data_IF_855349583020
#
_entry.id   IF_855349583020
#
_cell.length_a   1.000
_cell.length_b   1.000
_cell.length_c   1.000
_cell.angle_alpha   90.00
_cell.angle_beta   90.00
_cell.angle_gamma   90.00
#
_symmetry.space_group_name_H-M   'P 1'
#
loop_
_entity.id
_entity.type
_entity.pdbx_description
1 polymer ?
#
# COMPACT_ATOMS: atom_id res chain seq x y z
N UNK A 1 23.17 -5.08 30.89
CA UNK A 1 23.00 -4.19 30.44
C UNK A 1 23.83 -3.78 29.44
N UNK A 2 23.26 -3.63 28.14
CA UNK A 2 24.27 -3.58 26.89
C UNK A 2 24.05 -2.43 26.86
N UNK A 3 25.28 -1.76 26.16
CA UNK A 3 25.31 -0.46 25.89
C UNK A 3 24.47 -0.21 24.74
N UNK A 4 23.45 0.25 24.45
CA UNK A 4 23.10 1.03 23.51
C UNK A 4 23.36 2.28 23.06
N UNK A 5 23.73 2.19 22.09
CA UNK A 5 24.45 3.28 20.89
C UNK A 5 23.31 4.19 20.83
N UNK A 6 23.59 5.02 21.17
CA UNK A 6 22.77 6.48 21.48
C UNK A 6 22.11 6.39 19.92
N UNK A 7 20.70 7.48 20.10
CA UNK A 7 20.54 7.41 18.89
C UNK A 7 20.63 8.41 17.58
N UNK A 8 21.96 9.13 18.03
CA UNK A 8 22.98 10.01 17.42
C UNK A 8 23.68 9.10 16.27
N UNK A 9 24.66 8.27 17.22
CA UNK A 9 25.56 7.57 16.94
C UNK A 9 25.04 6.66 15.73
N UNK A 10 23.97 6.12 15.56
CA UNK A 10 23.27 4.94 14.55
C UNK A 10 22.96 6.16 13.53
N UNK A 11 22.23 7.34 13.57
CA UNK A 11 22.24 8.40 12.48
C UNK A 11 23.04 8.73 11.33
N UNK A 12 24.09 9.21 12.60
CA UNK A 12 25.50 9.40 11.73
C UNK A 12 26.13 8.13 11.56
N UNK A 13 25.94 6.83 11.50
CA UNK A 13 26.96 5.96 10.65
C UNK A 13 25.56 5.41 9.33
N UNK A 14 24.07 5.62 9.25
CA UNK A 14 23.22 5.46 8.25
C UNK A 14 23.23 7.08 7.28
N UNK A 15 23.95 8.16 7.62
CA UNK A 15 23.60 9.02 7.24
C UNK A 15 24.89 9.44 6.12
N UNK A 16 26.50 8.51 6.62
CA UNK A 16 27.40 8.61 5.40
C UNK A 16 27.91 7.18 5.00
N UNK A 17 26.88 6.37 5.18
CA UNK A 17 27.26 5.15 4.11
C UNK A 17 26.31 5.41 3.33
N UNK A 18 25.19 5.56 2.76
CA UNK A 18 23.96 5.18 2.13
C UNK A 18 23.87 6.75 1.77
N UNK A 19 23.87 6.79 0.39
CA UNK A 19 23.33 8.13 -0.42
C UNK A 19 22.11 7.75 -0.81
N UNK A 20 21.89 6.48 -0.96
CA UNK A 20 20.11 6.11 -1.74
C UNK A 20 18.94 6.59 -0.51
N UNK A 21 19.10 7.28 0.74
CA UNK A 21 18.13 8.06 1.55
C UNK A 21 17.73 9.28 1.03
N UNK A 22 18.47 10.38 -0.01
CA UNK A 22 18.03 11.13 -0.55
C UNK A 22 16.44 10.84 -1.27
N UNK A 23 15.55 11.15 -0.20
CA UNK A 23 14.13 11.54 -0.96
C UNK A 23 13.62 10.82 -2.52
N UNK A 24 12.96 9.58 -2.23
CA UNK A 24 12.69 9.17 -3.46
C UNK A 24 11.05 10.13 -3.71
N UNK A 25 11.29 11.02 -4.65
CA UNK A 25 10.03 11.61 -5.20
C UNK A 25 9.32 10.78 -5.96
N UNK A 26 8.14 10.45 -5.14
CA UNK A 26 7.06 9.34 -5.83
C UNK A 26 6.06 10.22 -6.67
N UNK A 27 6.26 9.89 -8.12
CA UNK A 27 5.23 10.92 -9.04
C UNK A 27 3.92 10.14 -9.20
N UNK A 28 3.78 9.32 -8.75
CA UNK A 28 1.79 8.49 -9.07
C UNK A 28 1.66 7.98 -8.09
N UNK A 29 -0.17 7.72 -8.03
CA UNK A 29 -0.68 7.17 -6.85
C UNK A 29 -0.78 5.71 -7.05
N UNK A 30 -0.40 5.37 -8.25
CA UNK A 30 -0.42 3.81 -9.19
C UNK A 30 0.58 2.60 -8.16
N UNK A 31 0.88 2.08 -7.75
CA UNK A 31 1.84 1.23 -7.37
C UNK A 31 2.45 0.76 -8.66
N UNK A 32 3.91 1.36 -8.37
CA UNK A 32 4.81 1.26 -9.55
C UNK A 32 5.00 0.17 -9.54
N UNK A 33 5.37 -1.20 -8.99
CA UNK A 33 5.35 -2.77 -9.19
C UNK A 33 4.57 -2.81 -9.77
N UNK A 34 2.69 -3.08 -9.49
CA UNK A 34 1.66 -3.05 -10.58
C UNK A 34 1.85 -2.74 -12.04
N UNK A 35 2.53 -1.65 -12.07
CA UNK A 35 2.16 -0.96 -13.45
C UNK A 35 3.53 -1.66 -13.82
N UNK A 36 4.42 -1.84 -13.12
CA UNK A 36 6.12 -2.55 -14.16
C UNK A 36 5.39 -4.07 -14.64
N UNK A 37 4.68 -4.66 -13.48
CA UNK A 37 4.45 -5.78 -14.10
C UNK A 37 3.43 -6.00 -15.13
N UNK A 38 2.50 -4.87 -14.99
CA UNK A 38 1.42 -5.11 -16.27
C UNK A 38 2.06 -4.43 -17.61
N UNK A 39 2.53 -3.47 -17.92
CA UNK A 39 3.00 -2.93 -18.94
C UNK A 39 4.38 -3.14 -19.33
N UNK A 40 5.09 -3.57 -18.79
CA UNK A 40 6.66 -3.63 -18.81
C UNK A 40 7.22 -5.15 -18.66
N UNK A 41 6.99 -5.72 -17.61
CA UNK A 41 7.29 -7.32 -17.57
C UNK A 41 6.50 -8.28 -18.17
N UNK A 42 5.08 -8.21 -17.67
CA UNK A 42 4.26 -9.27 -18.64
C UNK A 42 4.48 -9.08 -20.39
N UNK A 43 4.69 -8.02 -20.97
CA UNK A 43 4.90 -8.44 -22.43
C UNK A 43 6.29 -8.59 -22.95
N UNK A 44 7.45 -8.44 -22.18
CA UNK A 44 8.98 -8.65 -22.12
C UNK A 44 8.87 -9.95 -21.97
N UNK A 45 7.64 -11.18 -20.86
CA UNK A 45 8.04 -12.41 -20.97
C UNK A 45 7.41 -13.19 -21.87
N UNK A 46 6.05 -12.51 -22.53
CA UNK A 46 5.79 -13.10 -23.72
C UNK A 46 6.57 -13.37 -24.76
N UNK A 47 7.20 -11.72 -25.24
CA UNK A 47 8.32 -11.44 -25.85
C UNK A 47 9.85 -12.99 -25.68
N UNK A 48 10.08 -13.09 -24.40
CA UNK A 48 10.93 -14.01 -24.19
C UNK A 48 10.75 -15.49 -24.25
N UNK A 49 9.30 -15.76 -24.09
CA UNK A 49 8.82 -16.95 -24.31
C UNK A 49 8.39 -17.50 -25.57
N UNK A 50 7.89 -16.38 -26.25
CA UNK A 50 7.70 -16.75 -27.81
C UNK A 50 9.28 -16.74 -28.98
N UNK A 51 10.63 -15.50 -28.10
CA UNK A 51 11.93 -16.00 -28.76
C UNK A 51 12.26 -17.48 -28.65
N UNK A 52 11.94 -17.90 -27.01
CA UNK A 52 12.39 -19.70 -26.95
C UNK A 52 11.60 -20.02 -27.73
N UNK A 53 10.45 -20.70 -27.99
CA UNK A 53 9.79 -20.83 -28.69
C UNK A 53 10.09 -21.02 -30.03
N UNK A 54 10.27 -20.21 -31.14
CA UNK A 54 10.20 -19.98 -31.92
C UNK A 54 12.20 -20.61 -32.04
N UNK A 55 12.77 -20.08 -31.22
CA UNK A 55 14.06 -20.84 -31.52
C UNK A 55 14.51 -22.40 -31.10
N UNK A 56 13.57 -22.67 -30.03
CA UNK A 56 13.06 -24.54 -30.35
C UNK A 56 12.91 -25.45 -31.12
N UNK A 57 11.55 -24.34 -32.08
CA UNK A 57 11.09 -24.88 -32.79
C UNK A 57 11.59 -25.13 -34.30
N UNK A 58 13.07 -24.38 -34.19
CA UNK A 58 13.93 -24.00 -35.63
C UNK A 58 14.76 -25.11 -35.18
N UNK A 59 14.90 -25.36 -34.13
CA UNK A 59 15.61 -26.97 -34.02
C UNK A 59 15.29 -28.17 -33.99
N UNK A 60 13.69 -28.44 -33.46
CA UNK A 60 13.18 -29.43 -32.98
C UNK A 60 11.41 -29.32 -33.39
N UNK A 61 10.97 -29.11 -34.52
CA UNK A 61 9.48 -28.88 -34.64
C UNK A 61 8.71 -29.04 -33.43
N UNK A 62 8.88 -30.59 -32.89
CA UNK A 62 7.73 -30.77 -31.78
C UNK A 62 8.69 -30.64 -30.60
N UNK A 63 9.11 -29.90 -30.32
CA UNK A 63 9.46 -29.71 -28.76
C UNK A 63 9.23 -28.79 -28.25
N UNK A 64 8.47 -27.99 -28.58
CA UNK A 64 7.29 -26.70 -27.95
C UNK A 64 5.91 -27.66 -27.39
N UNK A 65 6.12 -28.19 -28.59
CA UNK A 65 4.71 -28.86 -28.39
C UNK A 65 4.89 -29.70 -27.53
N UNK A 66 5.77 -30.40 -26.54
CA UNK A 66 5.56 -31.79 -26.04
C UNK A 66 5.32 -30.71 -24.69
N UNK A 67 6.19 -29.58 -24.65
CA UNK A 67 6.07 -28.88 -23.09
C UNK A 67 4.63 -28.12 -23.31
N UNK A 68 3.77 -28.33 -23.91
CA UNK A 68 2.40 -28.04 -24.44
C UNK A 68 1.73 -29.32 -23.85
N UNK A 69 2.04 -29.95 -24.31
CA UNK A 69 1.28 -31.85 -23.72
C UNK A 69 1.66 -31.30 -21.99
N UNK A 70 2.91 -31.61 -22.08
CA UNK A 70 2.95 -31.44 -20.30
C UNK A 70 2.05 -30.48 -19.35
N UNK A 71 2.35 -29.64 -19.65
CA UNK A 71 1.30 -28.07 -19.53
C UNK A 71 0.09 -28.72 -19.07
N UNK A 72 -0.47 -29.24 -20.03
CA UNK A 72 -1.92 -29.65 -20.18
C UNK A 72 -2.14 -30.65 -19.01
N UNK A 73 -1.30 -31.76 -19.60
CA UNK A 73 -1.21 -32.38 -18.60
C UNK A 73 -0.90 -32.38 -16.54
N UNK A 74 -0.60 -31.18 -16.40
CA UNK A 74 -0.54 -30.51 -15.44
C UNK A 74 -1.84 -29.60 -14.44
N UNK A 75 -2.51 -29.12 -16.49
CA UNK A 75 -4.00 -28.61 -15.42
C UNK A 75 -4.75 -29.71 -15.82
N UNK A 76 -4.89 -30.33 -16.31
CA UNK A 76 -5.64 -32.07 -15.75
C UNK A 76 -5.32 -32.63 -14.69
N UNK A 77 -4.63 -32.45 -14.06
CA UNK A 77 -4.48 -32.80 -12.58
C UNK A 77 -4.61 -31.66 -11.63
N UNK A 78 -5.31 -30.25 -12.31
CA UNK A 78 -5.75 -29.58 -11.11
C UNK A 78 -4.04 -29.12 -10.69
N UNK A 79 -2.99 -28.97 -10.99
CA UNK A 79 -1.94 -28.45 -10.60
C UNK A 79 -1.49 -27.33 -11.33
N UNK A 80 -2.43 -26.49 -12.12
CA UNK A 80 -2.07 -25.89 -12.50
C UNK A 80 -3.78 -24.37 -12.86
N UNK A 81 -3.67 -23.14 -12.43
CA UNK A 81 -4.19 -22.11 -12.84
C UNK A 81 -4.36 -21.76 -14.44
N UNK A 82 -5.61 -22.39 -14.87
CA UNK A 82 -6.10 -22.84 -16.87
C UNK A 82 -5.35 -21.79 -17.26
N UNK A 83 -5.47 -20.32 -17.35
CA UNK A 83 -5.85 -19.23 -18.31
C UNK A 83 -4.92 -18.67 -18.90
N UNK A 84 -3.40 -18.99 -17.95
CA UNK A 84 -2.15 -17.41 -18.29
C UNK A 84 -1.07 -18.52 -18.73
N UNK A 85 -0.97 -18.75 -19.84
CA UNK A 85 0.77 -19.17 -20.17
C UNK A 85 2.20 -18.02 -20.20
N UNK A 86 1.57 -16.96 -19.23
CA UNK A 86 2.55 -16.23 -18.18
C UNK A 86 2.30 -16.19 -17.08
N UNK A 87 1.91 -17.43 -16.72
CA UNK A 87 1.72 -17.25 -15.23
C UNK A 87 2.84 -18.02 -14.85
N UNK A 88 3.35 -17.50 -13.32
CA UNK A 88 4.51 -18.36 -12.93
C UNK A 88 4.67 -20.02 -13.10
N UNK A 89 3.29 -20.66 -13.13
CA UNK A 89 3.27 -22.11 -13.17
C UNK A 89 3.50 -22.80 -14.60
N UNK A 90 3.01 -21.64 -15.70
CA UNK A 90 3.55 -21.77 -16.92
C UNK A 90 4.74 -21.96 -16.82
N UNK A 91 5.58 -20.58 -16.62
CA UNK A 91 7.18 -20.80 -16.75
C UNK A 91 7.82 -21.55 -15.75
N UNK A 92 7.86 -21.64 -14.97
CA UNK A 92 7.85 -23.46 -14.15
C UNK A 92 8.02 -24.25 -14.48
N UNK A 93 7.02 -24.73 -15.31
CA UNK A 93 6.43 -26.03 -16.04
C UNK A 93 7.76 -26.09 -17.20
N UNK A 94 7.97 -24.78 -18.16
CA UNK A 94 8.66 -24.86 -19.21
C UNK A 94 10.44 -25.30 -18.88
N UNK A 95 10.87 -24.38 -17.45
CA UNK A 95 12.18 -24.87 -16.98
C UNK A 95 12.56 -25.58 -16.39
N UNK A 96 11.20 -26.64 -15.94
CA UNK A 96 11.64 -28.23 -15.18
C UNK A 96 11.53 -28.80 -16.71
N UNK A 97 11.21 -28.72 -17.72
CA UNK A 97 11.09 -29.44 -18.50
C UNK A 97 12.34 -29.77 -19.67
N UNK A 98 12.77 -28.44 -19.89
CA UNK A 98 13.67 -27.97 -19.92
C UNK A 98 15.17 -28.85 -20.03
N UNK A 99 15.08 -28.38 -18.62
CA UNK A 99 16.01 -29.34 -17.23
C UNK A 99 15.74 -31.07 -17.43
N UNK A 100 15.17 -31.36 -17.62
CA UNK A 100 14.91 -32.39 -18.15
C UNK A 100 14.97 -33.14 -19.23
N UNK A 101 14.74 -32.18 -20.13
CA UNK A 101 15.78 -32.60 -21.59
C UNK A 101 16.73 -32.70 -21.56
N UNK A 102 17.13 -31.33 -20.87
CA UNK A 102 18.67 -31.49 -21.11
C UNK A 102 19.63 -32.07 -20.11
N UNK A 103 18.86 -32.88 -19.23
CA UNK A 103 19.61 -33.97 -18.56
C UNK A 103 19.14 -35.18 -19.16
N UNK A 104 18.50 -35.05 -19.54
CA UNK A 104 18.08 -36.68 -20.45
C UNK A 104 19.40 -36.95 -21.89
N UNK A 105 19.64 -35.76 -22.54
CA UNK A 105 20.31 -35.32 -23.88
C UNK A 105 22.01 -35.43 -23.36
N UNK A 106 22.48 -35.35 -22.06
CA UNK A 106 23.73 -35.00 -21.41
C UNK A 106 24.02 -36.46 -21.11
N UNK A 107 23.12 -37.77 -21.03
CA UNK A 107 23.35 -38.91 -21.08
C UNK A 107 23.41 -39.40 -22.03
N UNK A 108 23.22 -39.42 -23.24
CA UNK A 108 23.10 -40.10 -24.50
C UNK A 108 24.69 -39.31 -25.27
N UNK A 109 24.94 -40.83 -25.86
CA UNK A 109 26.14 -40.76 -26.47
C UNK A 109 26.39 -39.68 -27.94
N UNK A 110 27.25 -38.98 -28.32
CA UNK A 110 27.18 -38.26 -29.11
C UNK A 110 27.49 -38.87 -30.65
N UNK A 111 26.40 -39.13 -31.54
CA UNK A 111 26.45 -39.67 -32.49
C UNK A 111 28.18 -38.91 -33.61
N UNK A 112 29.27 -40.00 -34.14
CA UNK A 112 29.69 -39.97 -34.77
C UNK A 112 29.67 -39.69 -36.61
N UNK A 113 28.97 -38.17 -36.39
CA UNK A 113 28.22 -37.96 -37.80
C UNK A 113 28.36 -36.38 -38.26
N UNK A 114 29.64 -36.36 -39.28
CA UNK A 114 29.97 -34.98 -39.53
C UNK A 114 29.12 -34.02 -39.68
N UNK A 115 29.24 -32.59 -38.98
CA UNK A 115 28.02 -31.87 -38.81
C UNK A 115 27.24 -31.82 -37.64
N UNK A 116 26.33 -33.09 -37.77
CA UNK A 116 25.74 -33.39 -36.30
C UNK A 116 26.10 -32.61 -35.01
N UNK A 117 27.78 -32.67 -34.30
CA UNK A 117 28.02 -31.98 -33.36
C UNK A 117 27.68 -30.51 -32.96
N UNK A 118 27.81 -29.77 -34.94
CA UNK A 118 27.94 -28.33 -34.34
C UNK A 118 25.90 -28.09 -34.35
N UNK A 119 25.37 -28.67 -35.58
CA UNK A 119 23.84 -28.29 -34.98
C UNK A 119 23.26 -28.82 -33.56
N UNK A 120 23.76 -29.69 -32.77
CA UNK A 120 23.48 -30.52 -31.55
C UNK A 120 24.40 -29.27 -30.32
N UNK A 121 25.61 -28.93 -30.60
CA UNK A 121 26.08 -27.92 -29.98
C UNK A 121 25.48 -26.21 -29.79
N UNK A 122 24.57 -26.10 -31.19
CA UNK A 122 24.08 -24.65 -31.19
C UNK A 122 22.72 -24.87 -30.07
N UNK A 123 22.36 -25.70 -30.15
CA UNK A 123 20.52 -26.83 -30.09
C UNK A 123 21.23 -26.40 -28.59
N UNK A 124 22.00 -27.18 -27.78
CA UNK A 124 22.32 -27.45 -26.80
C UNK A 124 22.47 -25.74 -26.02
N UNK A 125 23.34 -25.11 -26.97
CA UNK A 125 23.39 -23.48 -26.33
C UNK A 125 22.16 -22.94 -25.93
N UNK A 126 21.45 -22.58 -27.81
CA UNK A 126 20.25 -22.06 -27.77
C UNK A 126 18.71 -22.31 -26.11
N UNK A 127 19.17 -23.91 -26.05
CA UNK A 127 18.22 -24.31 -25.03
C UNK A 127 18.32 -23.93 -23.22
N UNK A 128 20.29 -23.84 -23.36
CA UNK A 128 20.74 -23.58 -22.01
C UNK A 128 20.36 -21.74 -21.65
N UNK A 129 20.44 -21.32 -22.74
CA UNK A 129 20.28 -19.80 -22.47
C UNK A 129 18.82 -19.37 -22.32
N UNK A 130 17.74 -20.43 -23.13
CA UNK A 130 16.39 -20.00 -22.71
C UNK A 130 16.14 -19.98 -21.48
N UNK A 131 16.80 -21.51 -21.06
CA UNK A 131 16.36 -21.74 -19.37
C UNK A 131 16.94 -20.69 -18.54
N UNK A 132 17.67 -20.01 -18.72
CA UNK A 132 18.64 -19.96 -17.94
C UNK A 132 17.92 -17.51 -18.30
N UNK A 133 17.36 -17.34 -19.68
CA UNK A 133 16.23 -16.40 -19.41
C UNK A 133 15.37 -16.33 -18.23
N UNK A 134 14.22 -17.75 -19.02
CA UNK A 134 13.55 -17.65 -17.99
C UNK A 134 13.43 -18.16 -16.75
N UNK A 135 14.68 -18.76 -16.04
CA UNK A 135 14.74 -18.73 -14.73
C UNK A 135 15.15 -17.36 -14.32
N UNK A 136 15.48 -16.35 -15.07
CA UNK A 136 15.23 -14.98 -14.24
C UNK A 136 14.37 -14.23 -14.10
N UNK A 137 13.33 -15.05 -15.39
CA UNK A 137 11.76 -14.04 -15.18
C UNK A 137 10.80 -14.77 -14.01
N UNK A 138 11.51 -16.10 -14.08
CA UNK A 138 10.58 -17.00 -13.22
C UNK A 138 11.17 -16.16 -11.19
N UNK A 139 12.25 -15.73 -11.35
CA UNK A 139 12.10 -14.73 -9.86
C UNK A 139 11.47 -13.70 -9.60
N UNK A 140 11.38 -12.83 -10.99
CA UNK A 140 10.67 -11.52 -10.75
C UNK A 140 9.04 -11.86 -10.80
N UNK A 141 9.03 -12.70 -11.56
CA UNK A 141 7.18 -13.47 -11.25
C UNK A 141 7.34 -14.01 -9.47
N UNK A 142 7.81 -14.67 -9.12
CA UNK A 142 8.05 -14.77 -8.10
C UNK A 142 7.47 -13.68 -7.19
N UNK A 143 8.29 -13.01 -6.81
CA UNK A 143 7.91 -11.54 -6.81
C UNK A 143 7.12 -10.90 -6.75
N UNK A 144 6.16 -11.00 -7.68
CA UNK A 144 5.05 -10.48 -8.73
C UNK A 144 3.83 -11.18 -7.89
N UNK A 145 3.74 -12.66 -7.74
CA UNK A 145 2.53 -13.31 -7.11
C UNK A 145 2.96 -12.85 -5.68
N UNK A 146 4.26 -13.24 -4.86
CA UNK A 146 4.13 -12.83 -3.10
C UNK A 146 3.76 -11.18 -2.84
N UNK A 147 3.83 -10.61 -4.20
CA UNK A 147 3.32 -8.64 -3.93
C UNK A 147 1.25 -8.76 -4.33
N UNK A 148 0.98 -9.10 -5.24
CA UNK A 148 -0.45 -9.37 -5.22
C UNK A 148 -1.03 -11.04 -4.29
N UNK A 149 -0.15 -11.61 -3.78
CA UNK A 149 -0.85 -12.42 -2.89
C UNK A 149 -1.01 -11.37 -1.42
N UNK A 150 -0.13 -10.92 -1.16
CA UNK A 150 -0.22 -9.98 0.00
C UNK A 150 -0.57 -8.98 0.06
N UNK A 151 -0.99 -8.06 -1.03
CA UNK A 151 -2.31 -7.75 -1.26
C UNK A 151 -3.37 -7.71 -1.04
N UNK A 152 -4.06 -9.36 -1.87
CA UNK A 152 -5.33 -9.83 -1.91
C UNK A 152 -5.39 -10.37 -0.06
N UNK A 153 -4.33 -10.83 0.37
CA UNK A 153 -4.47 -10.99 1.87
C UNK A 153 -5.40 -10.07 2.81
N UNK A 154 -4.20 -8.90 2.44
CA UNK A 154 -4.29 -7.66 3.45
C UNK A 154 -5.55 -6.80 3.05
N UNK A 155 -6.12 -7.10 1.59
CA UNK A 155 -7.26 -6.14 1.32
C UNK A 155 -8.64 -7.26 2.52
N UNK A 156 -8.58 -8.26 2.10
CA UNK A 156 -9.60 -9.33 2.41
C UNK A 156 -9.85 -9.76 4.04
N UNK A 157 -8.45 -9.39 4.84
CA UNK A 157 -8.18 -9.26 6.04
C UNK A 157 -8.83 -7.82 6.46
N UNK A 158 -9.07 -6.34 5.56
CA UNK A 158 -9.32 -5.34 5.68
C UNK A 158 -10.99 -4.94 6.15
N UNK A 159 -11.42 -5.86 4.59
CA UNK A 159 -12.82 -5.75 4.31
C UNK A 159 -13.52 -6.72 5.59
N UNK A 160 -13.19 -7.96 5.92
CA UNK A 160 -13.54 -8.57 7.13
C UNK A 160 -13.66 -7.64 8.13
N UNK A 161 -12.95 -7.15 8.82
CA UNK A 161 -12.81 -6.53 9.62
C UNK A 161 -13.70 -5.43 9.61
N UNK A 162 -13.75 -4.39 8.19
CA UNK A 162 -15.51 -3.83 8.41
C UNK A 162 -16.22 -4.05 8.19
N UNK A 163 -16.14 -5.36 7.94
CA UNK A 163 -17.86 -6.06 7.80
C UNK A 163 -18.02 -6.32 9.54
N UNK A 164 -17.21 -7.55 9.70
CA UNK A 164 -17.11 -8.04 10.87
C UNK A 164 -16.70 -8.28 12.28
N UNK A 165 -16.40 -7.02 12.40
CA UNK A 165 -15.93 -6.12 13.81
C UNK A 165 -16.53 -6.81 14.80
N UNK A 166 -15.69 -7.68 15.97
CA UNK A 166 -16.19 -7.94 17.03
C UNK A 166 -16.80 -7.33 18.37
N UNK A 167 -17.41 -7.22 19.03
CA UNK A 167 -17.63 -6.05 19.86
C UNK A 167 -16.94 -5.64 21.07
N UNK A 168 -15.91 -6.31 21.29
CA UNK A 168 -14.47 -5.95 21.94
C UNK A 168 -13.49 -5.55 21.29
N UNK A 169 -14.16 -5.79 19.87
CA UNK A 169 -12.56 -5.21 19.30
C UNK A 169 -12.94 -3.27 18.62
N UNK A 170 -11.64 -2.57 18.62
CA UNK A 170 -12.05 -1.52 18.22
C UNK A 170 -10.88 -1.05 16.86
N UNK A 171 -11.31 -0.96 15.27
CA UNK A 171 -10.74 -0.37 14.14
C UNK A 171 -10.38 0.80 14.31
N UNK A 172 -9.14 1.09 13.45
CA UNK A 172 -8.99 2.34 13.56
C UNK A 172 -7.56 2.29 12.29
N UNK A 173 -8.45 3.18 11.29
CA UNK A 173 -7.41 3.24 9.92
C UNK A 173 -7.10 4.98 9.77
N UNK A 174 -5.73 4.93 9.67
CA UNK A 174 -5.31 6.39 9.69
C UNK A 174 -4.61 6.77 8.64
N UNK A 175 -4.65 7.96 7.99
CA UNK A 175 -3.88 8.36 6.46
C UNK A 175 -3.79 10.02 6.75
N UNK A 176 -2.68 10.40 5.77
CA UNK A 176 -2.38 11.78 5.65
C UNK A 176 -3.02 11.91 3.85
N UNK A 177 -4.26 13.00 4.54
CA UNK A 177 -4.62 13.93 3.10
C UNK A 177 -3.37 14.45 2.86
N UNK A 178 -3.44 14.91 1.10
CA UNK A 178 -2.73 15.84 0.39
C UNK A 178 -2.83 16.97 0.97
N UNK A 179 -1.98 17.71 1.22
CA UNK A 179 -2.34 19.15 1.65
C UNK A 179 -2.91 19.99 0.41
N UNK A 180 -3.56 20.50 1.34
CA UNK A 180 -5.28 21.62 0.98
C UNK A 180 -4.15 23.02 0.87
N UNK A 181 -4.48 23.70 0.18
CA UNK A 181 -3.89 25.56 0.33
C UNK A 181 -4.92 26.29 0.62
N UNK A 182 -4.70 27.33 1.32
CA UNK A 182 -5.46 29.04 1.76
C UNK A 182 -4.61 29.69 1.22
N UNK A 183 -5.22 31.00 0.92
CA UNK A 183 -6.06 31.02 0.52
C UNK A 183 -7.00 30.52 -0.56
N UNK A 184 -8.78 29.98 -0.69
CA UNK A 184 -9.25 29.79 -1.57
C UNK A 184 -10.27 30.64 -1.63
N UNK A 185 -11.17 30.75 -2.39
CA UNK A 185 -12.07 31.85 -2.48
C UNK A 185 -13.43 31.77 -4.26
N UNK A 186 -14.09 32.57 -4.04
CA UNK A 186 -14.61 32.54 -5.50
C UNK A 186 -14.56 33.32 -6.35
N UNK A 187 -13.54 34.08 -6.22
CA UNK A 187 -12.33 34.85 -7.29
C UNK A 187 -11.30 34.75 -6.46
N UNK A 188 -9.93 34.66 -7.69
CA UNK A 188 -8.78 34.14 -6.83
C UNK A 188 -7.96 35.56 -7.16
N UNK A 189 -7.73 36.13 -6.29
CA UNK A 189 -6.96 37.29 -6.41
C UNK A 189 -5.35 37.01 -7.05
N UNK A 190 -4.82 38.24 -7.69
CA UNK A 190 -3.38 37.80 -8.20
C UNK A 190 -2.27 37.73 -7.44
N UNK A 191 -2.69 38.23 -6.32
CA UNK A 191 -1.49 38.30 -5.03
C UNK A 191 -1.55 36.63 -4.60
N UNK A 192 -2.75 35.96 -4.91
CA UNK A 192 -2.63 34.35 -4.23
C UNK A 192 -2.20 33.41 -5.75
N UNK A 193 -1.86 33.99 -6.29
CA UNK A 193 -1.14 33.22 -7.09
C UNK A 193 0.53 32.93 -6.86
N UNK A 194 1.14 33.57 -6.18
CA UNK A 194 2.17 33.45 -5.97
C UNK A 194 2.41 32.66 -4.96
N UNK A 195 3.19 31.62 -5.06
CA UNK A 195 3.20 30.52 -3.77
C UNK A 195 3.39 31.14 -2.73
N UNK A 196 4.25 32.21 -2.42
CA UNK A 196 3.94 32.58 -0.75
C UNK A 196 3.19 33.36 -0.37
N UNK A 197 2.03 33.35 -1.17
CA UNK A 197 0.63 33.76 -0.37
C UNK A 197 -0.31 32.86 -0.16
N UNK A 198 -0.14 31.14 -0.44
CA UNK A 198 -0.51 29.89 -0.19
C UNK A 198 -0.07 29.57 1.32
N UNK A 199 -1.03 29.66 1.95
CA UNK A 199 -0.70 28.73 3.29
C UNK A 199 -0.96 27.11 2.45
N UNK A 200 -0.29 25.55 3.22
CA UNK A 200 -0.69 24.69 3.24
C UNK A 200 -1.71 24.44 4.29
N UNK A 201 -2.09 23.33 4.42
CA UNK A 201 -3.32 22.64 5.34
C UNK A 201 -3.09 21.43 5.16
N UNK A 202 -2.52 20.72 6.42
CA UNK A 202 -2.46 19.29 6.80
C UNK A 202 -3.90 18.86 6.95
N UNK A 203 -3.91 17.71 6.64
CA UNK A 203 -5.17 16.55 7.01
C UNK A 203 -4.75 15.60 7.41
N UNK A 204 -4.77 14.88 8.83
CA UNK A 204 -4.83 13.72 8.67
C UNK A 204 -6.28 13.05 9.41
N UNK A 205 -6.69 12.26 8.58
CA UNK A 205 -7.80 11.34 8.41
C UNK A 205 -7.89 10.24 9.82
N UNK A 206 -9.17 10.07 10.37
CA UNK A 206 -9.03 8.72 10.83
C UNK A 206 -10.50 8.51 10.61
N UNK A 207 -10.10 7.34 10.10
CA UNK A 207 -12.16 6.02 10.06
C UNK A 207 -11.91 4.99 11.57
N UNK A 208 -13.01 4.99 12.45
CA UNK A 208 -12.75 4.56 13.68
C UNK A 208 -14.08 3.53 13.46
N UNK A 209 -14.02 2.46 13.55
CA UNK A 209 -14.83 1.30 13.84
C UNK A 209 -15.16 0.52 15.12
N UNK A 210 -16.34 0.75 15.51
CA UNK A 210 -16.55 0.01 17.19
C UNK A 210 -17.74 0.47 17.12
N UNK A 211 -18.31 -0.12 18.68
CA UNK A 211 -18.89 -0.75 19.07
C UNK A 211 -19.24 0.30 20.71
N UNK A 212 -20.37 0.82 20.98
CA UNK A 212 -20.32 1.43 22.41
C UNK A 212 -22.26 1.15 22.65
N UNK A 213 -22.08 0.61 23.96
CA UNK A 213 -23.19 0.43 24.33
C UNK A 213 -24.01 -0.58 23.36
N UNK A 214 -23.59 -1.51 22.82
CA UNK A 214 -24.12 -2.96 21.71
C UNK A 214 -24.76 -1.91 20.98
N UNK A 215 -24.23 -0.61 20.60
CA UNK A 215 -24.50 -0.03 19.21
C UNK A 215 -23.23 0.13 17.99
N UNK A 216 -23.22 0.32 17.30
CA UNK A 216 -21.91 -0.13 16.16
C UNK A 216 -22.01 1.43 15.49
N UNK A 217 -20.09 2.03 15.81
CA UNK A 217 -19.96 3.56 15.83
C UNK A 217 -19.22 3.10 14.19
N UNK A 218 -19.48 4.02 13.00
CA UNK A 218 -18.42 3.98 11.95
C UNK A 218 -18.51 5.50 12.15
N UNK A 219 -17.38 5.96 12.06
CA UNK A 219 -16.65 7.44 12.39
C UNK A 219 -15.40 7.98 11.84
N UNK A 220 -15.55 8.93 10.82
CA UNK A 220 -14.57 9.81 10.47
C UNK A 220 -14.43 11.03 11.86
N UNK A 221 -12.83 11.51 11.71
CA UNK A 221 -12.33 12.35 12.59
C UNK A 221 -10.95 12.75 11.11
N UNK A 222 -11.30 13.97 11.26
CA UNK A 222 -10.49 14.71 10.43
C UNK A 222 -9.33 16.23 11.20
N UNK A 223 -8.58 15.55 11.53
CA UNK A 223 -7.47 16.13 12.35
C UNK A 223 -6.67 17.99 11.27
N UNK A 224 -7.24 18.39 11.39
CA UNK A 224 -6.67 20.13 10.68
C UNK A 224 -5.50 20.91 11.67
N UNK A 225 -4.16 21.15 10.49
CA UNK A 225 -3.25 22.00 11.20
C UNK A 225 -2.49 22.89 10.17
N UNK A 226 -2.06 23.71 10.23
CA UNK A 226 -1.24 24.64 9.76
C UNK A 226 0.43 23.98 9.98
N UNK A 227 0.63 23.56 10.60
CA UNK A 227 1.67 22.94 10.75
C UNK A 227 1.49 21.36 9.37
N UNK A 228 2.94 21.75 8.30
CA UNK A 228 2.77 21.29 7.31
C UNK A 228 3.52 19.50 7.24
N UNK A 229 3.90 19.72 8.94
CA UNK A 229 4.74 18.36 9.02
C UNK A 229 3.58 16.95 8.83
N UNK A 230 3.92 15.96 8.34
CA UNK A 230 3.57 14.60 7.99
C UNK A 230 4.37 13.82 8.96
N UNK A 231 4.19 14.00 10.01
CA UNK A 231 5.57 13.62 11.15
C UNK A 231 4.58 12.43 12.20
N UNK A 232 5.17 11.64 12.92
CA UNK A 232 4.94 10.48 13.80
C UNK A 232 4.24 11.28 14.61
N UNK A 233 4.83 12.26 15.13
CA UNK A 233 4.42 13.12 16.35
C UNK A 233 3.19 13.46 16.72
N UNK A 234 3.04 14.13 15.27
CA UNK A 234 1.24 15.11 15.09
C UNK A 234 0.58 13.64 14.54
N UNK A 235 0.78 12.95 14.02
CA UNK A 235 -0.13 11.35 13.83
C UNK A 235 -0.39 10.76 15.39
N UNK A 236 0.62 10.98 16.40
CA UNK A 236 0.21 10.09 17.57
C UNK A 236 -0.19 10.79 18.25
N UNK A 237 0.02 11.98 18.52
CA UNK A 237 -1.05 12.93 19.43
C UNK A 237 -2.02 13.40 19.03
N UNK A 238 -3.17 12.67 17.50
CA UNK A 238 -4.02 13.70 16.83
C UNK A 238 -4.59 11.85 17.49
N UNK A 239 -3.83 10.73 16.96
CA UNK A 239 -4.56 9.20 17.75
C UNK A 239 -4.56 9.37 19.08
N UNK A 240 -3.87 9.96 20.31
CA UNK A 240 -4.60 9.99 21.49
C UNK A 240 -5.18 10.93 21.93
N UNK A 241 -5.43 11.90 21.39
CA UNK A 241 -6.70 12.86 21.42
C UNK A 241 -7.29 11.87 20.36
N UNK A 242 -8.05 11.07 19.58
CA UNK A 242 -9.05 10.28 19.33
C UNK A 242 -9.25 9.50 20.04
N UNK A 243 -8.59 9.05 20.88
CA UNK A 243 -8.95 7.82 21.89
C UNK A 243 -9.98 8.53 23.01
N UNK A 244 -9.43 9.30 23.35
CA UNK A 244 -9.82 10.06 24.25
C UNK A 244 -11.19 10.46 23.86
N UNK A 245 -11.72 11.21 22.41
CA UNK A 245 -12.89 11.45 22.04
C UNK A 245 -13.92 10.31 21.56
N UNK A 246 -13.22 8.83 21.58
CA UNK A 246 -13.52 7.98 21.62
C UNK A 246 -14.53 7.41 22.82
N UNK A 247 -14.26 8.14 23.96
CA UNK A 247 -14.80 7.81 24.75
C UNK A 247 -15.15 5.75 25.42
N UNK A 248 -14.19 5.11 24.79
CA UNK A 248 -14.15 3.89 24.89
C UNK A 248 -13.88 3.47 26.46
N UNK A 249 -15.24 2.25 27.16
CA UNK A 249 -14.71 1.96 28.41
C UNK A 249 -13.81 0.98 28.75
N UNK A 250 -13.25 0.57 29.70
CA UNK A 250 -12.78 -0.36 29.88
C UNK A 250 -12.26 -1.88 29.70
N UNK A 251 -13.64 -2.07 28.87
CA UNK A 251 -14.07 -3.46 28.21
C UNK A 251 -13.70 -3.95 27.19
N UNK A 252 -12.90 -2.95 26.18
CA UNK A 252 -11.83 -3.01 25.09
C UNK A 252 -10.93 -4.22 25.46
N UNK A 253 -10.75 -5.29 24.44
CA UNK A 253 -9.56 -5.89 24.75
C UNK A 253 -8.48 -5.99 23.47
N UNK A 254 -9.00 -5.86 22.47
CA UNK A 254 -7.95 -5.42 21.29
C UNK A 254 -8.39 -4.63 19.85
N UNK A 255 -6.89 -3.37 19.99
CA UNK A 255 -7.61 -2.62 18.98
C UNK A 255 -5.92 -3.29 18.16
N UNK A 256 -7.13 -2.75 16.37
CA UNK A 256 -6.61 -2.51 14.96
C UNK A 256 -6.45 -1.40 14.62
N UNK A 257 -5.24 -0.99 14.45
CA UNK A 257 -4.51 -0.13 13.58
C UNK A 257 -4.17 -0.29 12.53
N UNK A 258 -4.36 0.35 11.23
CA UNK A 258 -4.61 0.36 9.70
C UNK A 258 -3.68 1.50 9.13
N UNK A 259 -2.74 1.43 8.72
CA UNK A 259 -1.84 2.53 8.17
C UNK A 259 -1.12 2.03 6.87
N UNK A 260 -0.62 3.05 6.06
CA UNK A 260 0.12 3.55 5.04
C UNK A 260 1.41 3.08 5.40
N UNK A 261 2.35 2.05 4.44
CA UNK A 261 3.65 1.76 5.15
C UNK A 261 4.59 2.68 5.06
N UNK A 262 4.00 4.35 4.63
CA UNK A 262 5.02 5.32 4.66
C UNK A 262 5.84 5.99 5.58
N UNK A 263 6.95 6.71 5.75
CA UNK A 263 8.25 6.55 6.62
C UNK A 263 7.71 7.28 7.88
N UNK A 264 6.26 8.03 7.93
CA UNK A 264 5.79 8.64 9.09
C UNK A 264 4.98 7.40 9.97
N UNK A 265 4.27 6.41 9.45
CA UNK A 265 3.57 5.44 10.01
C UNK A 265 4.59 3.91 10.61
N UNK A 266 5.43 4.42 9.55
CA UNK A 266 6.69 3.49 9.64
C UNK A 266 7.73 3.62 10.10
N UNK A 267 8.49 4.51 11.23
CA UNK A 267 9.15 4.87 11.91
C UNK A 267 9.21 4.40 13.51
N UNK A 268 10.33 4.25 13.92
CA UNK A 268 10.35 3.77 15.29
C UNK A 268 9.73 4.85 16.47
N UNK A 269 9.69 6.08 16.07
CA UNK A 269 9.06 6.89 17.08
C UNK A 269 7.91 6.69 16.41
N UNK A 270 6.51 6.65 15.47
CA UNK A 270 5.71 6.25 15.76
C UNK A 270 4.89 4.81 16.28
N UNK A 271 5.99 4.07 15.92
CA UNK A 271 5.42 2.50 16.56
C UNK A 271 6.02 2.69 18.28
N UNK A 272 6.60 3.50 18.74
CA UNK A 272 7.15 4.31 20.51
C UNK A 272 6.06 4.43 20.97
N UNK A 273 5.59 5.65 20.36
CA UNK A 273 4.63 6.30 21.17
C UNK A 273 3.07 6.12 20.92
N UNK A 274 2.86 5.16 19.64
CA UNK A 274 1.83 4.19 19.66
C UNK A 274 1.67 3.16 20.72
N UNK A 275 2.66 2.40 21.00
CA UNK A 275 2.79 1.63 22.27
C UNK A 275 2.30 2.70 23.55
N UNK A 276 2.85 3.56 23.76
CA UNK A 276 3.02 4.22 24.85
C UNK A 276 0.94 4.99 25.04
N UNK A 277 1.13 5.28 24.05
CA UNK A 277 -0.81 5.22 24.35
C UNK A 277 -1.89 4.47 24.51
N UNK A 278 -1.60 3.36 23.91
CA UNK A 278 -2.19 2.55 23.95
C UNK A 278 -2.00 1.73 25.04
N UNK A 279 -0.86 1.27 25.59
CA UNK A 279 -0.58 -0.21 26.52
C UNK A 279 -1.37 0.29 27.90
N UNK A 280 -1.96 0.95 28.09
CA UNK A 280 -2.64 1.75 29.59
C UNK A 280 -4.10 1.20 29.36
N UNK A 281 -4.84 1.36 27.91
CA UNK A 281 -6.00 1.07 27.24
C UNK A 281 -6.13 -0.06 26.00
N UNK A 282 -5.41 -0.85 26.55
CA UNK A 282 -5.65 -1.94 25.04
C UNK A 282 -4.98 -3.20 25.55
N UNK A 283 -4.82 -4.15 25.99
CA UNK A 283 -4.47 -5.52 26.37
C UNK A 283 -3.78 -5.85 25.19
N UNK A 284 -4.12 -5.81 23.98
CA UNK A 284 -3.76 -6.45 22.83
C UNK A 284 -3.58 -5.42 21.29
N UNK A 285 -2.57 -5.13 20.87
CA UNK A 285 -2.62 -3.81 19.90
C UNK A 285 -2.04 -4.88 18.47
N UNK A 286 -2.60 -5.02 17.58
CA UNK A 286 -2.30 -5.15 16.21
C UNK A 286 -2.23 -3.93 15.66
N UNK A 287 -0.99 -3.55 14.70
CA UNK A 287 -0.55 -2.76 14.06
C UNK A 287 -0.06 -3.32 12.88
N UNK A 288 -1.37 -2.81 11.79
CA UNK A 288 -1.42 -3.33 10.68
C UNK A 288 -0.74 -2.41 9.36
N UNK A 289 0.54 -2.75 8.51
CA UNK A 289 1.31 -1.59 7.47
C UNK A 289 0.78 -2.37 6.34
N UNK A 290 -0.34 -1.44 5.60
CA UNK A 290 -1.17 -1.84 4.37
C UNK A 290 0.43 -1.25 2.93
N UNK A 291 0.15 -2.71 2.06
CA UNK A 291 1.13 -2.41 0.99
C UNK A 291 1.24 -1.22 0.50
N UNK A 292 2.34 -0.90 0.07
CA UNK A 292 2.88 0.32 -0.39
C UNK A 292 1.70 0.30 -1.65
N UNK A 293 1.02 1.34 -2.10
CA UNK A 293 0.17 2.37 -2.69
C UNK A 293 -0.66 1.25 -2.78
N UNK A 294 -1.23 0.41 -2.29
CA UNK A 294 -2.39 -0.48 -2.21
C UNK A 294 -3.23 -0.09 -0.65
N UNK A 295 -2.46 0.55 0.16
CA UNK A 295 -3.59 1.37 1.39
C UNK A 295 -4.82 2.31 1.45
N UNK A 296 -5.08 2.32 -0.15
CA UNK A 296 -5.91 3.11 -0.59
C UNK A 296 -7.69 2.61 -0.20
N UNK A 297 -7.90 3.15 0.77
CA UNK A 297 -8.91 2.86 1.98
C UNK A 297 -10.16 4.27 2.35
N UNK A 298 -10.87 3.40 3.69
CA UNK A 298 -12.04 4.42 4.04
C UNK A 298 -11.79 6.22 3.97
N UNK A 299 -10.42 6.40 4.39
CA UNK A 299 -10.23 7.97 4.33
C UNK A 299 -9.94 8.32 2.83
N UNK A 300 -9.67 7.47 2.15
CA UNK A 300 -9.54 8.17 0.19
C UNK A 300 -10.93 8.89 -0.25
N UNK A 301 -12.05 8.23 0.10
CA UNK A 301 -13.27 8.83 -0.18
C UNK A 301 -13.93 9.91 0.76
N UNK A 302 -13.29 9.83 1.74
CA UNK A 302 -13.28 11.03 2.94
C UNK A 302 -12.63 12.29 2.33
N UNK A 303 -11.86 12.34 2.13
CA UNK A 303 -10.41 13.20 1.74
C UNK A 303 -11.27 14.02 0.45
N UNK A 304 -11.76 12.95 -0.37
CA UNK A 304 -12.28 13.19 -1.75
C UNK A 304 -13.64 14.34 -1.47
N UNK A 305 -14.56 13.99 -0.30
CA UNK A 305 -15.46 14.60 0.01
C UNK A 305 -15.48 16.19 0.59
N UNK A 306 -14.25 16.12 1.22
CA UNK A 306 -13.67 16.95 1.89
C UNK A 306 -13.32 18.23 0.81
N UNK A 307 -12.66 17.85 0.04
CA UNK A 307 -11.89 18.67 -1.25
C UNK A 307 -13.34 19.12 -1.67
N UNK A 308 -14.05 18.52 -1.99
CA UNK A 308 -15.11 19.27 -2.69
C UNK A 308 -15.99 20.27 -1.70
N UNK A 309 -16.12 19.61 -0.71
CA UNK A 309 -17.16 20.93 0.19
C UNK A 309 -16.24 22.19 0.95
N UNK A 310 -14.74 22.35 0.84
CA UNK A 310 -14.39 23.24 1.16
C UNK A 310 -14.52 24.29 -0.59
N UNK A 311 -14.38 23.12 -1.50
CA UNK A 311 -14.48 23.69 -2.64
C UNK A 311 -15.99 24.76 -3.13
N UNK A 312 -16.94 23.32 -2.58
CA UNK A 312 -18.04 24.23 -2.47
C UNK A 312 -18.80 25.71 -1.87
N UNK A 313 -18.06 25.25 -0.70
CA UNK A 313 -18.19 26.62 0.29
C UNK A 313 -16.93 27.72 -0.03
N UNK A 314 -16.18 27.55 -0.62
CA UNK A 314 -15.15 28.66 -1.37
C UNK A 314 -16.05 29.61 -2.79
N UNK A 315 -17.03 28.90 -3.23
CA UNK A 315 -17.76 29.67 -4.04
C UNK A 315 -18.25 30.72 -3.76
N UNK A 316 -18.85 30.71 -2.34
CA UNK A 316 -19.77 32.27 -1.76
C UNK A 316 -18.71 32.61 -0.56
N UNK A 317 -17.43 32.53 -0.47
CA UNK A 317 -16.49 32.37 1.10
C UNK A 317 -15.38 32.65 0.48
N UNK A 318 -14.42 33.23 1.39
CA UNK A 318 -13.29 33.14 1.66
C UNK A 318 -12.66 32.25 2.44
N UNK A 319 -11.67 31.11 2.02
CA UNK A 319 -11.42 30.03 2.80
C UNK A 319 -10.12 30.65 3.56
N UNK A 320 -9.56 31.63 4.40
CA UNK A 320 -8.51 32.11 4.37
C UNK A 320 -7.04 31.30 5.58
N UNK A 321 -7.34 30.84 6.86
CA UNK A 321 -6.90 29.89 7.16
C UNK A 321 -7.55 28.43 7.67
N UNK A 322 -6.89 28.27 8.95
CA UNK A 322 -7.48 26.64 9.34
C UNK A 322 -8.81 27.14 10.13
N UNK A 323 -8.77 27.79 10.68
CA UNK A 323 -10.26 28.23 11.04
C UNK A 323 -11.62 28.34 10.49
N UNK A 324 -11.32 29.12 9.11
CA UNK A 324 -12.66 28.80 7.94
C UNK A 324 -12.36 27.47 7.35
N UNK A 325 -11.05 27.18 6.81
CA UNK A 325 -11.05 25.70 6.54
C UNK A 325 -11.84 24.43 7.09
N UNK A 326 -11.86 24.53 8.56
CA UNK A 326 -12.66 23.82 9.47
C UNK A 326 -13.87 23.94 9.59
N UNK A 327 -14.54 25.71 9.62
CA UNK A 327 -16.34 25.58 9.21
C UNK A 327 -16.36 25.88 8.02
N UNK A 328 -15.28 25.66 7.00
CA UNK A 328 -16.37 24.97 5.81
C UNK A 328 -16.53 23.40 5.94
N UNK A 329 -15.69 22.73 5.73
CA UNK A 329 -15.75 20.99 6.61
C UNK A 329 -16.87 20.17 7.29
N UNK A 330 -16.93 21.32 8.87
CA UNK A 330 -18.08 21.08 9.26
C UNK A 330 -19.37 21.72 8.83
N UNK A 331 -19.47 22.65 7.87
CA UNK A 331 -21.09 22.75 7.06
C UNK A 331 -21.03 21.62 5.50
N UNK A 332 -19.92 21.14 4.91
CA UNK A 332 -20.16 20.39 4.05
C UNK A 332 -20.70 19.27 5.01
N UNK A 333 -20.12 18.57 5.96
CA UNK A 333 -20.59 17.45 6.69
C UNK A 333 -21.91 17.73 7.10
N UNK A 334 -22.23 18.67 7.34
CA UNK A 334 -23.55 18.49 7.73
C UNK A 334 -24.75 18.37 6.98
N UNK A 335 -23.85 19.62 5.72
CA UNK A 335 -25.20 18.91 4.59
C UNK A 335 -24.47 17.57 3.89
N UNK A 336 -23.81 16.88 4.26
CA UNK A 336 -24.29 15.75 3.46
C UNK A 336 -24.73 15.10 4.38
N UNK A 337 -24.63 15.05 5.60
CA UNK A 337 -25.58 14.26 6.71
C UNK A 337 -27.28 14.65 6.27
N UNK A 338 -27.60 15.82 6.24
CA UNK A 338 -28.79 16.20 5.93
C UNK A 338 -29.42 15.53 4.18
N UNK A 339 -28.12 15.29 3.27
CA UNK A 339 -29.13 14.58 2.35
C UNK A 339 -29.16 13.08 2.63
N UNK A 340 -27.90 12.62 2.80
CA UNK A 340 -27.55 11.21 2.87
C UNK A 340 -27.90 10.70 4.42
N UNK A 341 -28.97 10.77 5.44
CA UNK A 341 -28.76 10.51 6.53
C UNK A 341 -28.67 9.30 6.70
N UNK A 342 -28.17 8.90 8.39
CA UNK A 342 -27.33 7.27 8.70
C UNK A 342 -28.92 6.70 8.51
N UNK A 343 -29.04 5.37 8.20
CA UNK A 343 -29.93 4.73 8.46
C UNK A 343 -30.02 4.33 10.01
N UNK A 344 -31.53 4.19 10.12
CA UNK A 344 -32.42 4.75 11.18
C UNK A 344 -32.13 3.34 12.57
N UNK A 345 -31.47 2.34 12.01
CA UNK A 345 -31.41 0.76 13.09
C UNK A 345 -29.36 1.20 13.42
N UNK A 346 -29.32 0.94 14.61
CA UNK A 346 -28.22 1.37 15.56
C UNK A 346 -26.94 1.69 14.96
N UNK A 347 -26.62 2.47 14.05
CA UNK A 347 -25.53 3.03 13.19
C UNK A 347 -25.55 4.55 13.03
N UNK A 348 -24.45 5.14 14.02
CA UNK A 348 -24.22 6.29 14.27
C UNK A 348 -22.90 6.59 13.48
N UNK A 349 -23.32 7.32 12.06
CA UNK A 349 -22.23 8.05 11.73
C UNK A 349 -21.83 9.36 12.12
N UNK A 350 -20.97 9.60 12.28
CA UNK A 350 -20.32 11.09 12.74
C UNK A 350 -19.19 11.06 11.92
N UNK A 351 -19.13 12.98 11.14
CA UNK A 351 -17.90 13.12 10.89
C UNK A 351 -17.54 14.35 12.22
N UNK A 352 -16.39 14.45 12.62
CA UNK A 352 -16.22 15.09 13.52
C UNK A 352 -14.76 16.06 12.65
N UNK A 353 -14.80 17.73 12.86
CA UNK A 353 -13.60 18.09 12.49
C UNK A 353 -13.14 18.86 13.67
N UNK A 354 -11.43 18.67 13.74
CA UNK A 354 -10.97 18.87 14.88
C UNK A 354 -9.63 20.14 13.93
N UNK A 355 -9.75 21.44 14.82
CA UNK A 355 -8.77 21.96 14.23
C UNK A 355 -7.84 22.36 15.73
N UNK A 356 -6.53 22.39 15.33
CA UNK A 356 -5.75 22.83 16.09
C UNK A 356 -4.27 21.55 16.84
N UNK A 357 -3.26 22.26 16.56
CA UNK A 357 -1.81 21.39 17.56
C UNK A 357 -1.67 23.06 18.74
N UNK A 358 -2.28 22.71 19.38
CA UNK A 358 -1.91 23.67 20.77
C UNK A 358 -1.03 22.75 21.55
N UNK A 359 0.31 22.84 20.86
CA UNK A 359 1.52 22.56 21.45
C UNK A 359 1.74 23.65 22.93
N UNK A 360 1.34 22.41 23.79
CA UNK A 360 1.82 22.21 24.94
C UNK A 360 3.06 21.69 25.50
N UNK A 361 4.29 23.06 24.80
CA UNK A 361 5.89 22.86 25.23
C UNK A 361 5.39 22.09 26.91
N UNK A 362 5.99 21.14 26.75
CA UNK A 362 6.08 19.85 28.21
C UNK A 362 7.09 21.38 28.92
N UNK A 363 6.39 21.94 29.65
CA UNK A 363 7.28 23.35 30.86
C UNK A 363 7.24 21.97 31.47
N UNK A 364 8.70 22.19 31.49
CA UNK A 364 9.87 21.54 33.11
C UNK A 364 8.48 22.59 33.93
N UNK A 365 8.15 21.82 35.10
CA UNK A 365 7.98 22.07 36.62
C UNK A 365 8.45 20.84 37.37
N UNK A 366 9.68 21.53 37.71
CA UNK A 366 9.86 21.15 39.30
C UNK A 366 10.74 19.77 39.27
#
# INVERSE_FOLDING_TARGET
>A
MQKLLCLRAWYTHLGKRQSHFKKLKCRSDVCTFCHKYDKVFLPSLRALLSQSESKMIAHQPDYWKAIQVYWNSLKLQGKTDPDDQCSLQYVRAAIKYMRRMLAARAALPVPDVAGALGARLDFHKDEADSMAALAKANVILECCEHHFSGVKRQHGFREDKVDNLEHHCVDIQLDFMENMTTPLGPEEAQDWFWATARQSITTLGFYAHYWLNGVEHRQYFHFISDILNHDSAFAVQAFGDLLLRLGLSDQRTVLHVFADCGPHFRSYEFLWCLVEVCKSKFPTVFLHFLLERHGKGLNDGQFGLQRRWAVDYARDHVISDVSDMKGALEAGAMMTMSLDPPPSWPFISHCGVYAGCETKVCGQTR
#
